data_IF_773778474420
#
_entry.id   IF_773778474420
#
_cell.length_a   1.000
_cell.length_b   1.000
_cell.length_c   1.000
_cell.angle_alpha   90.00
_cell.angle_beta   90.00
_cell.angle_gamma   90.00
#
_symmetry.space_group_name_H-M   'P 1'
#
loop_
_entity.id
_entity.type
_entity.pdbx_description
1 polymer ?
#
# COMPACT_ATOMS: atom_id res chain seq x y z
N UNK A 1 1.05 10.45 20.72
CA UNK A 1 2.35 9.45 19.53
C UNK A 1 2.22 10.02 18.29
N UNK A 2 2.77 10.43 17.38
CA UNK A 2 2.44 10.68 16.07
C UNK A 2 1.76 9.60 14.95
N UNK A 3 1.11 9.92 14.23
CA UNK A 3 0.33 8.69 13.46
C UNK A 3 1.55 8.72 12.73
N UNK A 4 2.39 9.58 12.26
CA UNK A 4 2.90 9.33 10.55
C UNK A 4 4.25 9.66 11.42
N UNK A 5 5.81 9.05 11.54
CA UNK A 5 6.63 8.89 11.81
C UNK A 5 7.97 8.35 10.67
N UNK A 6 8.50 9.34 10.41
CA UNK A 6 10.11 8.98 9.60
C UNK A 6 11.02 8.12 10.33
N UNK A 7 11.42 7.04 10.25
CA UNK A 7 12.21 6.29 11.39
C UNK A 7 13.67 6.39 10.45
N UNK A 8 13.77 6.72 9.05
CA UNK A 8 15.44 6.63 8.37
C UNK A 8 15.18 7.37 7.61
N UNK A 9 15.66 6.79 6.16
CA UNK A 9 15.95 7.61 5.05
C UNK A 9 14.76 7.14 4.25
N UNK A 10 14.34 5.92 4.52
CA UNK A 10 13.80 4.71 3.80
C UNK A 10 12.83 4.04 4.00
N UNK A 11 11.99 4.49 5.25
CA UNK A 11 11.15 3.99 5.94
C UNK A 11 10.28 5.08 6.65
N UNK A 12 8.92 4.99 6.69
CA UNK A 12 8.16 5.89 6.96
C UNK A 12 7.06 5.09 8.43
N UNK A 13 6.58 4.98 9.33
CA UNK A 13 5.85 4.08 9.97
C UNK A 13 4.46 5.21 9.78
N UNK A 14 3.67 4.46 10.01
CA UNK A 14 1.95 5.06 9.90
C UNK A 14 1.28 4.12 10.93
N UNK A 15 0.42 4.68 12.01
CA UNK A 15 -0.48 4.04 12.58
C UNK A 15 -1.62 3.76 11.93
N UNK A 16 -2.04 2.54 12.57
CA UNK A 16 -3.05 1.33 12.20
C UNK A 16 -4.59 1.77 12.35
N UNK A 17 -4.29 3.52 12.97
CA UNK A 17 -5.79 3.73 13.46
C UNK A 17 -6.78 3.39 14.23
N UNK A 18 -6.46 2.01 15.03
CA UNK A 18 -7.07 1.21 15.75
C UNK A 18 -6.66 0.45 17.24
N UNK A 19 -6.23 2.54 18.67
CA UNK A 19 -5.81 1.76 19.35
C UNK A 19 -6.74 0.92 20.18
N UNK A 20 -6.00 -0.47 20.86
CA UNK A 20 -6.71 -0.94 22.06
C UNK A 20 -5.41 -1.46 22.55
N UNK A 21 -5.93 -2.42 23.72
CA UNK A 21 -5.14 -3.19 24.62
C UNK A 21 -4.00 -4.47 23.71
N UNK A 22 -4.90 -4.58 23.01
CA UNK A 22 -3.53 -5.07 22.16
C UNK A 22 -2.62 -4.82 21.18
N UNK A 23 -3.08 -3.50 20.45
CA UNK A 23 -2.63 -2.71 19.43
C UNK A 23 -1.70 -1.32 20.03
N UNK A 24 -2.16 -0.90 21.48
CA UNK A 24 -1.44 -0.05 22.22
C UNK A 24 -1.94 1.04 21.51
N UNK A 25 -0.89 2.23 21.00
CA UNK A 25 -1.46 3.28 19.96
C UNK A 25 -2.17 3.26 18.12
N UNK A 26 -2.19 1.49 18.44
CA UNK A 26 -2.49 1.50 16.96
C UNK A 26 -1.23 0.11 16.48
N UNK A 27 -1.72 -0.74 15.28
CA UNK A 27 -0.41 -0.95 14.45
C UNK A 27 0.42 -0.77 13.91
N UNK A 28 1.54 -0.90 13.62
CA UNK A 28 2.55 -0.42 12.77
C UNK A 28 2.02 -0.58 11.61
N UNK A 29 1.68 -0.23 10.42
CA UNK A 29 2.26 -0.03 8.97
C UNK A 29 3.55 0.64 9.10
N UNK A 30 4.22 0.21 7.61
CA UNK A 30 5.38 0.83 7.01
C UNK A 30 5.25 1.16 5.18
N UNK A 31 5.52 2.52 4.84
CA UNK A 31 5.83 2.20 4.20
C UNK A 31 7.44 2.44 3.55
N UNK A 32 8.09 1.57 2.64
CA UNK A 32 9.20 1.62 2.35
C UNK A 32 9.69 2.71 0.99
N UNK A 33 10.09 3.52 1.16
CA UNK A 33 10.67 4.23 -0.18
C UNK A 33 12.01 4.88 -0.81
N UNK A 34 12.34 4.84 -1.79
CA UNK A 34 13.83 5.12 -2.09
C UNK A 34 14.36 6.08 -1.37
N UNK A 35 15.23 6.30 -1.45
CA UNK A 35 16.12 7.61 -0.23
C UNK A 35 15.71 9.12 -1.01
N UNK A 36 16.04 9.16 -1.80
CA UNK A 36 15.62 10.20 -3.29
C UNK A 36 13.81 10.44 -2.81
N UNK A 37 13.49 9.96 -2.60
CA UNK A 37 11.47 10.31 -2.33
C UNK A 37 12.01 11.48 -1.49
N UNK A 38 12.61 12.22 -0.62
CA UNK A 38 12.94 12.96 0.61
C UNK A 38 13.83 14.29 -0.08
N UNK A 39 14.02 14.57 -1.04
CA UNK A 39 14.82 15.13 -1.66
C UNK A 39 13.69 16.42 -2.35
N UNK A 40 12.92 17.31 -1.93
CA UNK A 40 12.39 17.98 -2.50
C UNK A 40 12.48 18.27 -3.69
N UNK A 41 13.57 18.59 -4.13
CA UNK A 41 14.25 19.29 -5.63
C UNK A 41 14.37 18.30 -6.93
N UNK A 42 13.94 16.80 -5.83
CA UNK A 42 13.93 15.86 -7.04
C UNK A 42 12.43 14.93 -7.62
N UNK A 43 11.78 15.73 -6.84
CA UNK A 43 10.12 14.87 -6.71
C UNK A 43 9.57 15.65 -8.12
N UNK A 44 9.93 15.34 -9.60
CA UNK A 44 9.46 15.11 -10.71
C UNK A 44 8.99 14.18 -11.08
N UNK A 45 9.10 12.98 -10.53
CA UNK A 45 8.52 11.35 -11.37
C UNK A 45 8.14 11.08 -9.80
N UNK A 46 7.03 10.24 -10.27
CA UNK A 46 6.25 8.79 -9.97
C UNK A 46 7.56 8.02 -9.08
N UNK A 47 7.62 7.99 -7.76
CA UNK A 47 8.81 7.11 -7.43
C UNK A 47 7.88 5.96 -6.70
N UNK A 48 8.11 4.78 -6.55
CA UNK A 48 7.86 3.43 -6.29
C UNK A 48 8.13 3.07 -4.97
N UNK A 49 6.90 2.52 -4.52
CA UNK A 49 7.49 2.08 -2.70
C UNK A 49 6.24 0.71 -2.29
N UNK A 50 7.05 0.59 -1.33
CA UNK A 50 6.33 -0.71 -1.21
C UNK A 50 5.90 -0.30 0.45
N UNK A 51 4.50 -0.96 0.43
CA UNK A 51 3.22 -0.75 1.88
C UNK A 51 3.72 -2.38 2.48
N UNK A 52 4.06 -1.93 3.53
CA UNK A 52 4.14 -3.08 4.76
C UNK A 52 2.89 -3.35 5.44
N UNK A 53 1.86 -4.33 5.67
CA UNK A 53 0.80 -4.22 6.32
C UNK A 53 -0.07 -3.21 6.22
N UNK A 54 -1.41 -3.48 6.51
CA UNK A 54 -2.92 -2.21 5.81
C UNK A 54 -3.69 -2.38 7.08
N UNK A 55 -2.92 -2.30 8.20
CA UNK A 55 -4.09 -1.82 9.34
C UNK A 55 -5.30 -2.58 9.54
N UNK A 56 -6.62 -2.42 10.32
CA UNK A 56 -7.43 -3.24 10.85
C UNK A 56 -8.86 -2.48 10.38
N UNK A 57 -8.98 -2.21 8.76
CA UNK A 57 -9.98 -1.75 7.76
C UNK A 57 -10.75 -0.40 8.58
N UNK A 58 -9.79 0.32 9.21
CA UNK A 58 -10.34 1.63 9.67
C UNK A 58 -10.68 2.61 8.41
N UNK A 59 -11.37 3.41 8.55
CA UNK A 59 -11.89 4.74 7.75
C UNK A 59 -10.87 5.49 7.29
N UNK A 60 -10.38 5.97 8.67
CA UNK A 60 -9.50 6.68 9.16
C UNK A 60 -7.61 6.94 8.68
N UNK A 61 -7.84 5.46 8.50
CA UNK A 61 -6.42 5.02 7.79
C UNK A 61 -5.89 5.56 6.59
N UNK A 62 -6.69 5.35 6.04
CA UNK A 62 -6.50 5.82 4.34
C UNK A 62 -6.36 7.00 3.99
N UNK A 63 -6.95 7.76 4.85
CA UNK A 63 -6.74 9.20 4.38
C UNK A 63 -5.15 9.79 4.88
N UNK A 64 -5.10 9.39 5.95
CA UNK A 64 -3.09 9.51 6.52
C UNK A 64 -2.45 8.35 5.64
N UNK A 65 -2.68 7.50 4.75
CA UNK A 65 -1.34 6.96 4.20
C UNK A 65 -1.31 7.58 2.93
N UNK A 66 -2.65 8.46 1.88
CA UNK A 66 -3.00 9.23 1.20
C UNK A 66 -1.23 10.38 1.72
N UNK A 67 -1.90 11.38 2.82
CA UNK A 67 -1.38 12.34 2.70
C UNK A 67 0.44 11.85 2.71
N UNK A 68 0.68 10.78 3.26
CA UNK A 68 2.57 10.38 2.91
C UNK A 68 2.59 10.02 1.38
N UNK A 69 1.65 9.65 0.61
CA UNK A 69 1.90 9.63 -0.53
C UNK A 69 1.74 10.47 -1.46
N UNK A 70 1.38 11.70 -1.31
CA UNK A 70 1.60 13.61 -1.46
C UNK A 70 2.39 14.39 -1.20
N UNK A 71 3.46 13.36 0.16
CA UNK A 71 4.98 14.13 0.36
C UNK A 71 4.25 14.87 2.11
N UNK A 72 2.89 14.39 2.50
CA UNK A 72 3.43 15.03 3.96
C UNK A 72 3.61 13.90 4.70
N UNK A 73 4.20 14.52 6.04
CA UNK A 73 4.63 13.64 7.27
C UNK A 73 3.64 14.48 8.45
N UNK A 74 2.47 14.66 7.77
CA UNK A 74 1.59 14.93 9.35
C UNK A 74 0.29 15.42 7.90
N UNK A 75 -0.83 15.30 8.24
CA UNK A 75 -2.20 15.18 7.92
C UNK A 75 -2.61 16.14 7.09
N UNK A 76 -2.31 16.95 6.50
CA UNK A 76 -2.93 18.01 5.88
C UNK A 76 -4.03 18.04 4.53
N UNK A 77 -4.45 19.36 4.44
CA UNK A 77 -5.63 19.22 3.62
C UNK A 77 -5.22 19.64 2.11
N UNK A 78 -3.99 20.15 2.44
CA UNK A 78 -3.63 20.37 1.04
C UNK A 78 -3.11 19.58 0.16
N UNK A 79 -3.95 19.18 -1.24
CA UNK A 79 -3.86 18.11 -2.21
C UNK A 79 -2.55 18.49 -3.15
N UNK A 80 -1.41 18.03 -2.40
CA UNK A 80 -0.35 18.15 -3.56
C UNK A 80 -0.32 16.80 -4.48
N UNK A 81 0.26 17.06 -5.37
CA UNK A 81 0.51 16.15 -6.05
C UNK A 81 0.88 14.44 -5.62
N UNK A 82 0.08 13.47 -6.20
CA UNK A 82 0.63 12.26 -5.72
C UNK A 82 2.54 12.28 -6.04
N UNK A 83 2.99 11.54 -5.40
CA UNK A 83 4.47 11.43 -5.19
C UNK A 83 5.12 9.95 -5.46
N UNK A 84 4.17 9.13 -4.52
CA UNK A 84 4.73 7.98 -4.73
C UNK A 84 3.76 6.70 -5.20
N UNK A 85 4.21 5.91 -5.40
CA UNK A 85 3.52 4.93 -6.33
C UNK A 85 3.45 3.95 -5.54
N UNK A 86 2.29 2.87 -4.64
CA UNK A 86 2.31 1.58 -4.16
C UNK A 86 2.45 0.48 -5.38
N UNK A 87 3.59 -0.04 -5.54
CA UNK A 87 3.77 -1.08 -6.22
C UNK A 87 3.54 -2.11 -5.78
N UNK A 88 3.76 -2.71 -4.59
CA UNK A 88 3.87 -4.00 -3.49
C UNK A 88 2.90 -3.41 -1.87
N UNK A 89 2.11 -4.33 -1.71
CA UNK A 89 1.71 -4.56 -0.63
C UNK A 89 2.12 -5.83 -0.14
N UNK A 90 2.66 -5.89 1.33
CA UNK A 90 3.43 -7.04 1.89
C UNK A 90 3.11 -6.94 3.11
N UNK A 91 1.90 -8.05 3.52
CA UNK A 91 1.30 -8.33 4.21
C UNK A 91 2.11 -9.60 5.20
N UNK A 92 2.63 -9.26 6.42
CA UNK A 92 3.53 -10.06 7.27
C UNK A 92 2.80 -11.11 8.17
N UNK A 93 1.51 -11.39 8.24
CA UNK A 93 0.99 -12.23 9.01
C UNK A 93 -0.80 -12.13 8.26
N UNK A 94 -1.49 -13.08 9.06
CA UNK A 94 -2.99 -13.69 8.94
C UNK A 94 -3.48 -12.69 9.82
N UNK A 95 -3.27 -11.99 10.95
CA UNK A 95 -4.02 -10.75 11.97
C UNK A 95 -4.70 -9.87 11.58
N UNK A 96 -5.79 -10.09 11.71
CA UNK A 96 -7.02 -8.94 11.12
C UNK A 96 -6.22 -7.35 10.97
N UNK A 97 -5.77 -6.84 12.15
CA UNK A 97 -5.13 -5.24 12.60
C UNK A 97 -3.86 -5.73 11.40
N UNK A 98 -3.54 -6.33 10.99
CA UNK A 98 -2.49 -6.35 9.17
C UNK A 98 -3.36 -6.23 8.04
N UNK A 99 -3.89 -7.34 8.16
CA UNK A 99 -4.62 -7.72 6.35
C UNK A 99 -5.64 -6.84 6.44
N UNK A 100 -6.49 -6.79 7.85
CA UNK A 100 -7.80 -6.14 7.54
C UNK A 100 -8.24 -4.70 6.29
N UNK A 101 -7.08 -4.00 6.32
CA UNK A 101 -7.47 -2.74 5.43
C UNK A 101 -7.03 -2.76 4.16
N UNK A 102 -6.63 -3.94 3.47
CA UNK A 102 -6.35 -4.13 1.90
C UNK A 102 -7.62 -3.96 1.41
N UNK A 103 -8.87 -3.80 1.20
CA UNK A 103 -9.65 -3.76 0.24
C UNK A 103 -10.15 -2.17 0.48
N UNK A 104 -9.30 -1.71 1.73
CA UNK A 104 -9.80 0.21 1.84
C UNK A 104 -8.51 0.61 1.69
N UNK A 105 -7.24 0.08 1.31
CA UNK A 105 -5.87 0.90 0.83
C UNK A 105 -6.22 0.38 -1.16
N UNK A 106 -6.55 -0.45 -1.12
CA UNK A 106 -6.83 -0.45 -2.83
C UNK A 106 -8.07 0.53 -3.47
N UNK A 107 -9.14 0.34 -2.91
CA UNK A 107 -10.13 1.07 -3.19
C UNK A 107 -9.27 2.77 -2.63
N UNK A 108 -8.46 3.14 -2.37
CA UNK A 108 -8.52 4.47 -2.26
C UNK A 108 -7.08 4.75 -3.18
N UNK A 109 -6.51 3.78 -3.73
CA UNK A 109 -4.98 3.21 -4.77
C UNK A 109 -6.42 3.87 -5.81
N UNK A 110 -6.99 2.65 -6.26
CA UNK A 110 -7.99 3.04 -7.23
C UNK A 110 -8.81 4.47 -7.51
N UNK A 111 -8.90 4.87 -6.57
CA UNK A 111 -9.58 6.33 -6.62
C UNK A 111 -8.43 7.45 -6.94
N UNK A 112 -7.54 7.21 -6.48
CA UNK A 112 -6.18 8.10 -6.69
C UNK A 112 -5.48 8.06 -8.15
N UNK A 113 -5.61 6.45 -8.35
CA UNK A 113 -5.51 6.21 -10.38
C UNK A 113 -6.44 6.96 -11.15
N UNK A 114 -7.50 7.55 -10.82
CA UNK A 114 -8.05 8.36 -11.57
C UNK A 114 -7.57 9.58 -11.65
N UNK A 115 -7.02 10.64 -10.80
CA UNK A 115 -6.28 11.52 -11.06
C UNK A 115 -5.13 11.49 -11.52
N UNK A 116 -4.07 10.14 -11.38
CA UNK A 116 -2.73 9.96 -11.84
C UNK A 116 -3.36 8.93 -12.49
N UNK A 117 -3.01 8.52 -14.00
CA UNK A 117 -3.49 7.27 -14.48
C UNK A 117 -2.34 6.20 -14.56
N UNK A 118 -0.90 6.95 -14.01
CA UNK A 118 0.51 6.09 -14.27
C UNK A 118 0.20 5.57 -12.88
N UNK A 119 -0.63 5.43 -12.09
CA UNK A 119 -0.12 4.13 -10.79
C UNK A 119 -0.30 2.99 -11.08
N UNK A 120 0.26 2.47 -10.62
CA UNK A 120 0.23 0.98 -11.03
C UNK A 120 -1.17 0.34 -9.88
N UNK A 121 -1.00 -0.82 -10.64
CA UNK A 121 -2.15 -2.13 -9.29
C UNK A 121 -1.46 -2.67 -8.56
N UNK A 122 -1.06 -2.34 -7.48
CA UNK A 122 -0.30 -2.92 -6.65
C UNK A 122 -0.51 -4.93 -6.19
N UNK A 123 0.57 -5.42 -6.25
CA UNK A 123 1.07 -6.90 -5.83
C UNK A 123 0.59 -7.07 -4.68
N UNK A 124 -0.19 -7.85 -3.89
CA UNK A 124 -0.27 -8.03 -2.59
C UNK A 124 0.19 -9.45 -2.58
N UNK A 125 1.56 -9.61 -1.27
CA UNK A 125 2.52 -10.69 -1.36
C UNK A 125 2.22 -10.88 0.07
N UNK A 126 1.70 -12.35 0.21
CA UNK A 126 1.83 -12.94 1.70
C UNK A 126 2.40 -14.42 1.39
N UNK A 127 3.10 -14.64 2.57
CA UNK A 127 3.37 -16.26 3.04
C UNK A 127 2.22 -16.63 2.91
N UNK A 128 2.36 -17.86 2.29
CA UNK A 128 1.36 -19.31 2.54
C UNK A 128 1.20 -19.82 3.98
N UNK A 129 0.22 -19.74 4.67
CA UNK A 129 -0.28 -20.26 5.90
C UNK A 129 -1.18 -21.01 6.08
N UNK A 130 -1.05 -22.56 6.25
CA UNK A 130 -1.97 -23.55 6.77
C UNK A 130 -3.44 -22.91 7.05
N UNK A 131 -3.42 -21.49 7.53
CA UNK A 131 -5.03 -21.19 8.16
C UNK A 131 -4.98 -20.07 7.69
N UNK A 132 -5.02 -19.77 6.66
CA UNK A 132 -5.37 -18.57 6.06
C UNK A 132 -6.51 -18.65 6.02
N UNK A 133 -7.50 -17.31 5.90
CA UNK A 133 -8.54 -16.87 6.20
C UNK A 133 -9.18 -16.46 4.58
N UNK A 134 -9.72 -17.92 4.00
CA UNK A 134 -10.58 -17.64 2.64
C UNK A 134 -11.02 -16.42 2.27
N UNK A 135 -11.93 -15.79 3.76
CA UNK A 135 -12.63 -14.56 3.37
C UNK A 135 -11.58 -13.40 3.19
N UNK A 136 -10.09 -13.60 3.46
CA UNK A 136 -9.68 -12.27 2.88
C UNK A 136 -8.93 -12.61 1.20
N UNK A 137 -8.67 -13.50 0.82
CA UNK A 137 -8.77 -13.48 -0.65
C UNK A 137 -9.75 -13.09 -1.14
N UNK A 138 -10.88 -13.62 -1.13
CA UNK A 138 -12.50 -13.33 -1.49
C UNK A 138 -12.64 -11.62 -1.24
N UNK A 139 -12.31 -11.21 -0.45
CA UNK A 139 -12.47 -9.82 -0.38
C UNK A 139 -11.65 -8.93 -1.05
N UNK A 140 -9.95 -9.26 -1.05
CA UNK A 140 -9.30 -8.50 -1.83
C UNK A 140 -9.68 -8.94 -4.12
N UNK A 141 -10.65 -10.12 -3.70
CA UNK A 141 -10.70 -10.55 -5.46
C UNK A 141 -12.01 -9.61 -5.86
N UNK A 142 -12.91 -9.42 -4.87
CA UNK A 142 -14.02 -8.87 -4.97
C UNK A 142 -13.46 -6.97 -5.70
N UNK A 143 -12.96 -6.08 -4.48
CA UNK A 143 -12.22 -4.86 -4.60
C UNK A 143 -11.73 -5.34 -6.13
N UNK A 144 -10.68 -6.21 -6.10
CA UNK A 144 -9.77 -6.59 -7.69
C UNK A 144 -10.70 -6.73 -9.13
N UNK A 145 -11.84 -7.10 -8.85
CA UNK A 145 -12.69 -7.38 -9.90
C UNK A 145 -13.65 -5.87 -9.99
N UNK A 146 -13.95 -5.26 -9.21
CA UNK A 146 -14.81 -4.11 -9.10
C UNK A 146 -13.63 -2.79 -9.64
N UNK A 147 -12.66 -2.93 -8.91
CA UNK A 147 -12.00 -1.86 -9.51
C UNK A 147 -10.86 -1.61 -10.49
N UNK A 148 -10.57 -2.53 -11.32
CA UNK A 148 -9.16 -3.04 -12.02
C UNK A 148 -9.93 -3.84 -13.09
N UNK A 149 -11.38 -4.12 -12.98
CA UNK A 149 -12.24 -4.54 -14.18
C UNK A 149 -11.35 -3.81 -15.79
N UNK A 150 -11.42 -2.50 -15.85
CA UNK A 150 -11.20 -2.15 -17.00
C UNK A 150 -9.77 -1.20 -16.89
N UNK A 151 -8.87 -1.38 -16.57
CA UNK A 151 -7.40 -1.70 -16.85
C UNK A 151 -6.65 -1.84 -17.93
N UNK A 152 -5.91 -1.13 -18.84
CA UNK A 152 -5.26 -2.48 -19.81
C UNK A 152 -4.50 -3.07 -19.43
N UNK A 153 -4.53 -4.02 -19.95
CA UNK A 153 -3.62 -5.34 -19.66
C UNK A 153 -4.02 -6.55 -18.51
N UNK A 154 -5.16 -6.00 -17.96
CA UNK A 154 -5.76 -6.81 -16.86
C UNK A 154 -6.57 -7.87 -17.35
N UNK A 155 -5.81 -9.00 -17.58
CA UNK A 155 -6.49 -10.11 -17.93
C UNK A 155 -6.25 -11.25 -17.14
N UNK A 156 -6.93 -11.30 -16.30
CA UNK A 156 -7.18 -12.16 -15.08
C UNK A 156 -6.79 -11.69 -13.85
N UNK A 157 -7.48 -11.47 -13.04
CA UNK A 157 -7.24 -10.65 -11.48
C UNK A 157 -6.92 -11.58 -10.49
N UNK A 158 -6.69 -12.79 -10.41
CA UNK A 158 -6.93 -14.64 -10.20
C UNK A 158 -4.98 -13.53 -9.71
N UNK A 159 -4.23 -12.75 -10.18
CA UNK A 159 -3.13 -12.79 -10.09
C UNK A 159 -2.49 -11.14 -8.76
N UNK A 160 -3.52 -10.77 -8.11
CA UNK A 160 -3.18 -9.70 -7.04
C UNK A 160 -2.43 -10.39 -5.87
N UNK A 161 -2.89 -11.32 -5.56
CA UNK A 161 -2.21 -12.53 -4.35
C UNK A 161 -1.17 -13.33 -5.01
N UNK A 162 0.09 -12.62 -4.72
CA UNK A 162 1.74 -13.54 -5.04
C UNK A 162 2.06 -13.84 -3.43
N UNK A 163 1.89 -15.28 -3.24
CA UNK A 163 2.86 -16.00 -2.72
C UNK A 163 4.62 -15.77 -2.49
N UNK A 164 4.41 -15.33 -1.27
CA UNK A 164 6.11 -15.30 -0.85
C UNK A 164 6.46 -16.93 -0.11
N UNK A 165 7.74 -17.22 -1.04
CA UNK A 165 8.43 -18.26 -0.33
C UNK A 165 9.72 -17.75 0.53
N UNK A 166 10.25 -18.70 1.49
CA UNK A 166 11.17 -18.53 1.99
C UNK A 166 12.69 -17.35 1.16
N UNK A 167 13.17 -16.37 1.32
CA UNK A 167 14.69 -15.93 0.51
C UNK A 167 13.98 -15.28 -0.84
N UNK A 168 12.61 -15.10 -0.59
CA UNK A 168 11.94 -14.32 -1.97
C UNK A 168 12.29 -13.01 -1.76
N UNK A 169 12.60 -12.29 -3.05
CA UNK A 169 12.94 -10.97 -3.17
C UNK A 169 11.70 -10.09 -4.03
N UNK A 170 11.25 -9.57 -3.17
CA UNK A 170 10.50 -8.05 -4.00
C UNK A 170 11.23 -6.98 -4.97
N UNK A 171 11.31 -7.41 -6.05
CA UNK A 171 11.50 -6.33 -6.46
C UNK A 171 10.88 -5.61 -6.76
N UNK A 172 10.91 -4.15 -6.68
CA UNK A 172 10.14 -3.11 -6.80
C UNK A 172 10.03 -2.36 -8.58
N UNK A 173 9.17 -2.27 -9.08
CA UNK A 173 9.25 -1.99 -10.33
C UNK A 173 9.25 -0.57 -10.45
N UNK A 174 9.61 0.08 -11.15
CA UNK A 174 9.86 1.71 -11.94
C UNK A 174 8.50 1.81 -12.62
N UNK A 175 7.50 2.57 -11.90
CA UNK A 175 6.50 3.06 -12.49
C UNK A 175 6.48 3.43 -14.40
N UNK A 176 7.48 4.32 -14.33
CA UNK A 176 7.74 4.50 -15.71
C UNK A 176 7.54 2.97 -16.54
N UNK A 177 8.62 2.42 -15.99
CA UNK A 177 8.63 0.88 -16.61
C UNK A 177 7.87 -0.25 -16.77
N UNK A 178 6.62 -0.05 -16.66
CA UNK A 178 5.72 -0.95 -16.67
C UNK A 178 5.37 -1.72 -17.83
N UNK A 179 5.96 -1.18 -18.93
CA UNK A 179 5.54 -1.34 -20.48
C UNK A 179 6.60 -2.61 -20.80
N UNK A 180 7.62 -2.59 -20.19
CA UNK A 180 8.71 -4.06 -20.26
C UNK A 180 8.95 -5.31 -20.16
N UNK A 181 8.10 -5.74 -20.31
CA UNK A 181 7.72 -7.58 -20.53
C UNK A 181 6.29 -7.86 -20.63
#
# INVERSE_FOLDING_TARGET
MQDITRLNTRTVRILGQNPSAFTLNGTNTYLITPPSYWNLDERQSLLPAILVDTGDARDDYAPILECVLRGHLHVSEDKQPVSLAITDIVLTHWHHDHVGGVPYVLRMLQRLRREVPQLPVPRVHKIPEPKTDPSLFERVQSVSDDAYAHAPGATGLARLMWPLHDQDQIQVRDPDNAHLT
#
